data_IF_889738760963
#
_entry.id   IF_889738760963
#
_cell.length_a   1.000
_cell.length_b   1.000
_cell.length_c   1.000
_cell.angle_alpha   90.00
_cell.angle_beta   90.00
_cell.angle_gamma   90.00
#
_symmetry.space_group_name_H-M   'P 1'
#
loop_
_entity.id
_entity.type
_entity.pdbx_description
1 polymer ?
#
# COMPACT_ATOMS: atom_id res chain seq x y z
N UNK A 1 -11.90 -13.36 12.00
CA UNK A 1 -10.96 -13.53 10.97
C UNK A 1 -9.45 -13.62 10.95
N UNK A 2 -8.70 -15.06 10.60
CA UNK A 2 -7.45 -15.29 10.63
C UNK A 2 -7.10 -13.67 10.22
N UNK A 3 -6.00 -13.46 10.61
CA UNK A 3 -4.89 -12.13 10.30
C UNK A 3 -4.44 -12.93 9.24
N UNK A 4 -4.24 -12.49 7.90
CA UNK A 4 -3.00 -12.87 6.83
C UNK A 4 -1.56 -12.97 6.80
N UNK A 5 -1.21 -12.30 7.46
CA UNK A 5 -0.20 -11.79 7.71
C UNK A 5 0.20 -10.14 8.74
N UNK A 6 1.26 -10.39 9.64
CA UNK A 6 1.43 -8.89 10.60
C UNK A 6 2.67 -8.20 10.41
N UNK A 7 3.34 -7.74 10.91
CA UNK A 7 4.58 -6.64 10.65
C UNK A 7 4.27 -6.19 11.74
N UNK A 8 5.56 -6.20 12.69
CA UNK A 8 5.66 -5.70 14.22
C UNK A 8 6.86 -6.14 14.46
N UNK A 9 7.53 -5.24 15.31
CA UNK A 9 8.82 -5.27 16.28
C UNK A 9 8.98 -6.65 16.28
N UNK A 10 10.76 -7.22 16.02
CA UNK A 10 10.50 -8.36 16.62
C UNK A 10 10.89 -8.67 17.91
N UNK A 11 9.77 -9.86 18.60
CA UNK A 11 9.90 -10.04 20.02
C UNK A 11 10.98 -10.93 20.03
N UNK A 12 11.87 -10.86 21.24
CA UNK A 12 13.35 -10.80 21.45
C UNK A 12 13.09 -12.13 22.35
N UNK A 13 12.07 -13.01 22.57
CA UNK A 13 12.09 -14.20 22.63
C UNK A 13 12.79 -15.49 21.96
N UNK A 14 13.52 -16.60 22.68
CA UNK A 14 13.95 -16.93 22.35
C UNK A 14 14.02 -17.84 20.91
N UNK A 15 12.87 -18.46 20.65
CA UNK A 15 12.13 -18.84 19.06
C UNK A 15 12.21 -17.55 17.92
N UNK A 16 11.92 -16.62 18.75
CA UNK A 16 11.67 -16.01 17.72
C UNK A 16 12.83 -15.59 17.18
N UNK A 17 14.58 -15.24 18.31
CA UNK A 17 15.55 -14.81 18.06
C UNK A 17 16.24 -15.90 17.26
N UNK A 18 16.12 -17.50 17.59
CA UNK A 18 16.63 -18.83 16.32
C UNK A 18 15.89 -17.94 14.99
N UNK A 19 14.65 -18.13 15.20
CA UNK A 19 13.98 -18.13 13.39
C UNK A 19 14.68 -16.28 13.08
N UNK A 20 15.03 -15.63 13.46
CA UNK A 20 15.74 -14.44 12.74
C UNK A 20 17.22 -14.74 12.67
N UNK A 21 17.95 -15.48 13.15
CA UNK A 21 18.68 -15.92 13.02
C UNK A 21 18.99 -17.30 11.61
N UNK A 22 18.28 -17.88 11.29
CA UNK A 22 18.05 -18.58 10.58
C UNK A 22 17.79 -18.27 9.11
N UNK A 23 16.80 -17.27 8.96
CA UNK A 23 16.34 -16.12 8.21
C UNK A 23 17.38 -15.38 7.67
N UNK A 24 17.79 -14.55 8.50
CA UNK A 24 19.40 -13.88 8.59
C UNK A 24 20.68 -14.61 7.25
N UNK A 25 20.94 -15.97 7.69
CA UNK A 25 21.97 -16.93 7.23
C UNK A 25 20.83 -17.46 5.69
N UNK A 26 19.89 -17.66 6.08
CA UNK A 26 19.52 -17.79 4.28
C UNK A 26 19.55 -16.93 3.57
N UNK A 27 19.25 -16.09 4.02
CA UNK A 27 19.06 -14.57 3.21
C UNK A 27 20.63 -14.13 2.47
N UNK A 28 21.17 -14.27 3.99
CA UNK A 28 23.10 -14.19 3.41
C UNK A 28 23.05 -15.06 2.51
N UNK A 29 23.68 -16.33 2.80
CA UNK A 29 23.94 -17.34 1.67
C UNK A 29 22.80 -17.05 0.29
N UNK A 30 22.03 -16.54 0.07
CA UNK A 30 21.16 -16.44 -1.07
C UNK A 30 21.86 -14.82 -1.80
N UNK A 31 22.37 -13.61 -1.16
CA UNK A 31 22.76 -12.64 -1.35
C UNK A 31 24.16 -12.77 -1.66
N UNK A 32 25.13 -13.60 -1.13
CA UNK A 32 26.65 -14.18 -1.87
C UNK A 32 26.70 -14.73 -2.89
N UNK A 33 25.35 -15.89 -3.02
CA UNK A 33 25.21 -16.34 -4.29
C UNK A 33 24.79 -15.27 -5.61
N UNK A 34 24.33 -14.32 -5.39
CA UNK A 34 23.72 -13.36 -6.37
C UNK A 34 24.93 -12.59 -6.47
N UNK A 35 25.71 -12.27 -5.75
CA UNK A 35 27.38 -11.67 -5.71
C UNK A 35 28.40 -12.56 -6.38
N UNK A 36 28.13 -13.53 -6.90
CA UNK A 36 29.14 -14.84 -7.38
C UNK A 36 29.84 -14.92 -6.21
N UNK A 37 29.76 -15.15 -5.29
CA UNK A 37 30.76 -15.81 -4.26
C UNK A 37 31.34 -14.17 -3.40
N UNK A 38 31.19 -13.05 -3.41
CA UNK A 38 31.64 -12.26 -2.86
C UNK A 38 31.53 -12.12 -1.33
N UNK A 39 32.35 -11.99 -0.75
CA UNK A 39 32.34 -11.98 1.00
C UNK A 39 31.71 -11.24 1.45
N UNK A 40 30.36 -10.86 1.59
CA UNK A 40 29.78 -10.05 1.99
C UNK A 40 29.92 -10.72 4.00
N UNK A 41 30.38 -9.89 4.23
CA UNK A 41 29.99 -9.91 6.32
C UNK A 41 28.26 -10.68 6.38
N UNK A 42 28.54 -11.09 7.40
CA UNK A 42 27.36 -11.85 8.34
C UNK A 42 27.02 -10.38 8.78
N UNK A 43 25.23 -9.86 9.07
CA UNK A 43 24.76 -8.54 10.28
C UNK A 43 25.05 -9.74 11.52
N UNK A 44 24.90 -10.44 11.67
CA UNK A 44 24.96 -10.97 12.90
C UNK A 44 25.30 -12.59 13.26
N UNK A 45 26.27 -12.68 14.32
CA UNK A 45 26.96 -13.67 14.21
C UNK A 45 26.29 -14.76 14.35
N UNK A 46 25.24 -14.66 15.77
CA UNK A 46 24.50 -15.55 16.63
C UNK A 46 23.09 -15.02 16.87
N UNK A 47 22.49 -15.62 17.53
CA UNK A 47 21.06 -15.21 18.27
C UNK A 47 21.21 -13.88 19.56
N UNK A 48 22.33 -14.19 20.00
CA UNK A 48 22.73 -13.72 21.03
C UNK A 48 23.11 -11.69 20.94
N UNK A 49 23.89 -11.54 19.90
CA UNK A 49 23.87 -10.88 19.10
C UNK A 49 22.22 -9.81 18.47
N UNK A 50 21.99 -10.94 17.85
CA UNK A 50 20.71 -10.04 17.65
C UNK A 50 19.98 -9.59 18.64
N UNK A 51 19.78 -10.00 19.81
CA UNK A 51 18.97 -9.86 21.50
C UNK A 51 19.48 -8.69 21.58
N UNK A 52 20.86 -8.51 21.10
CA UNK A 52 21.69 -7.35 22.01
C UNK A 52 21.21 -5.50 21.08
N UNK A 53 21.21 -5.99 19.68
CA UNK A 53 20.75 -4.85 18.79
C UNK A 53 19.59 -4.19 19.06
N UNK A 54 20.63 -2.85 19.42
CA UNK A 54 19.67 -1.52 19.74
C UNK A 54 18.47 -1.49 18.45
N UNK A 55 19.06 -1.18 17.39
CA UNK A 55 18.59 -0.84 16.13
C UNK A 55 16.90 -1.52 15.80
N UNK A 56 16.33 -0.67 14.87
CA UNK A 56 14.90 -1.27 14.74
C UNK A 56 14.82 -2.40 14.03
N UNK A 57 14.42 -3.60 14.38
CA UNK A 57 14.21 -4.62 13.66
C UNK A 57 12.29 -5.15 13.40
N UNK A 58 12.21 -4.89 12.26
CA UNK A 58 10.66 -5.48 11.82
C UNK A 58 11.07 -7.17 11.43
N UNK A 59 9.17 -7.68 12.19
CA UNK A 59 9.68 -8.62 11.44
C UNK A 59 8.12 -8.96 10.74
N UNK A 60 8.54 -9.50 9.46
CA UNK A 60 7.04 -9.85 9.20
C UNK A 60 6.36 -11.65 9.43
N UNK A 61 5.67 -11.60 9.55
CA UNK A 61 5.01 -13.23 9.66
C UNK A 61 3.62 -13.23 9.10
N UNK A 62 3.66 -14.54 8.50
CA UNK A 62 2.02 -15.07 8.19
C UNK A 62 1.50 -15.28 8.94
N UNK A 63 0.24 -15.88 8.39
CA UNK A 63 -0.94 -16.46 8.75
C UNK A 63 -0.94 -17.70 10.22
N UNK A 64 0.24 -18.72 9.56
CA UNK A 64 0.75 -19.67 10.50
C UNK A 64 1.79 -19.00 12.10
N UNK A 65 1.70 -17.47 11.83
CA UNK A 65 3.31 -17.06 12.47
C UNK A 65 4.34 -17.61 11.86
N UNK A 66 4.74 -17.72 10.99
CA UNK A 66 5.74 -17.79 10.58
C UNK A 66 6.87 -16.94 9.68
N UNK A 67 8.18 -17.07 10.70
CA UNK A 67 8.87 -15.28 9.69
C UNK A 67 9.29 -15.25 8.44
N UNK A 68 8.68 -14.77 8.05
CA UNK A 68 8.91 -14.61 6.39
C UNK A 68 9.85 -13.42 6.05
N UNK A 69 10.23 -12.27 6.95
CA UNK A 69 11.13 -11.61 6.81
C UNK A 69 11.45 -10.42 7.73
N UNK A 70 12.37 -9.87 7.17
CA UNK A 70 13.53 -9.23 8.33
C UNK A 70 13.62 -7.13 7.95
N UNK A 71 13.46 -6.71 8.42
CA UNK A 71 14.10 -5.15 8.27
C UNK A 71 14.60 -4.40 9.37
N UNK A 72 16.08 -4.24 9.25
CA UNK A 72 16.55 -3.16 10.25
C UNK A 72 16.82 -2.11 9.69
N UNK A 73 16.79 -1.13 10.47
CA UNK A 73 16.61 0.44 10.18
C UNK A 73 17.79 0.72 11.65
N UNK A 74 18.61 1.96 10.98
CA UNK A 74 19.01 3.01 12.10
C UNK A 74 18.29 4.35 12.06
N UNK A 75 17.58 4.60 13.35
CA UNK A 75 17.40 6.01 13.49
C UNK A 75 18.30 7.13 13.25
N UNK A 76 18.02 7.77 12.74
CA UNK A 76 18.97 9.21 12.43
C UNK A 76 18.12 10.39 13.21
N UNK A 77 19.19 11.10 13.24
CA UNK A 77 19.13 12.32 14.82
C UNK A 77 18.12 13.14 13.84
N UNK A 78 17.65 13.58 12.61
CA UNK A 78 16.72 14.62 11.94
C UNK A 78 15.55 13.73 11.93
N UNK A 79 15.32 12.71 12.42
CA UNK A 79 14.14 11.28 12.58
C UNK A 79 13.74 11.06 11.22
N UNK A 80 14.96 10.60 10.65
CA UNK A 80 14.93 10.12 8.80
C UNK A 80 15.51 8.42 9.35
N UNK A 81 15.33 7.80 8.53
CA UNK A 81 16.32 6.14 8.76
C UNK A 81 16.93 6.02 8.05
N UNK A 82 18.15 5.12 8.20
CA UNK A 82 18.98 4.42 7.06
C UNK A 82 18.59 2.85 7.54
N UNK A 83 18.60 2.47 5.92
CA UNK A 83 18.03 1.40 5.97
C UNK A 83 19.23 0.25 5.64
N UNK A 84 19.59 -0.97 6.74
CA UNK A 84 20.80 -1.16 6.85
C UNK A 84 20.08 -2.59 5.68
N UNK A 85 19.32 -3.42 6.33
CA UNK A 85 19.24 -4.57 5.72
C UNK A 85 17.73 -4.54 5.39
N UNK A 86 17.23 -5.40 4.61
CA UNK A 86 16.34 -6.05 4.15
C UNK A 86 16.06 -7.71 3.46
N UNK A 87 15.68 -8.25 4.62
CA UNK A 87 15.65 -9.94 4.22
C UNK A 87 14.42 -10.30 4.42
N UNK A 88 14.41 -11.39 3.23
CA UNK A 88 12.96 -12.11 3.27
C UNK A 88 13.79 -13.76 2.78
N UNK A 89 12.87 -14.59 3.64
CA UNK A 89 12.97 -15.88 3.56
C UNK A 89 13.06 -16.66 1.66
N UNK A 90 14.01 -16.99 1.50
CA UNK A 90 14.61 -17.70 -0.13
C UNK A 90 13.23 -17.92 -0.77
N UNK A 91 12.56 -18.76 0.29
CA UNK A 91 11.33 -19.57 -1.01
C UNK A 91 10.12 -18.70 -0.93
N UNK A 92 10.19 -17.77 -0.21
CA UNK A 92 8.75 -16.59 -0.24
C UNK A 92 9.30 -15.28 -1.15
N UNK A 93 10.39 -15.09 -1.62
CA UNK A 93 10.78 -14.02 -2.38
C UNK A 93 9.40 -13.90 -3.75
N UNK A 94 9.14 -12.92 -4.06
CA UNK A 94 8.22 -12.40 -4.87
C UNK A 94 6.99 -12.27 -4.47
N UNK A 95 6.49 -12.32 -3.09
CA UNK A 95 5.05 -12.92 -2.24
C UNK A 95 5.16 -11.04 -1.36
N UNK A 96 5.72 -10.62 -1.86
CA UNK A 96 5.26 -8.53 -1.75
C UNK A 96 5.66 -8.64 0.19
N UNK A 97 6.47 -9.53 0.85
CA UNK A 97 7.24 -9.22 1.97
C UNK A 97 8.01 -8.12 2.31
N UNK A 98 9.11 -7.87 1.33
CA UNK A 98 9.67 -6.72 1.25
C UNK A 98 9.54 -4.99 1.36
N UNK A 99 8.32 -5.47 0.52
CA UNK A 99 7.45 -4.08 0.28
C UNK A 99 6.56 -3.91 1.76
N UNK A 100 6.01 -4.79 1.91
CA UNK A 100 5.04 -4.70 3.19
C UNK A 100 5.82 -4.33 4.25
N UNK A 101 7.28 -4.78 4.72
CA UNK A 101 8.53 -4.17 5.57
C UNK A 101 8.72 -2.61 5.19
N UNK A 102 8.96 -2.34 4.28
CA UNK A 102 9.13 -1.14 4.03
C UNK A 102 8.17 -0.16 3.91
N UNK A 103 7.31 -0.40 3.58
CA UNK A 103 5.49 0.35 3.57
C UNK A 103 5.31 0.78 4.96
N UNK A 104 5.67 -0.23 5.91
CA UNK A 104 5.90 -0.50 7.54
C UNK A 104 6.73 0.61 8.08
N UNK A 105 8.15 0.39 7.92
CA UNK A 105 9.30 0.99 7.57
C UNK A 105 9.18 2.74 7.74
N UNK A 106 8.54 3.03 6.37
CA UNK A 106 8.54 4.02 5.64
C UNK A 106 7.63 5.49 6.49
N UNK A 107 6.46 4.45 6.99
CA UNK A 107 5.43 5.80 6.68
C UNK A 107 5.65 6.46 8.16
N UNK A 108 6.19 6.33 9.24
CA UNK A 108 6.41 6.87 10.33
C UNK A 108 7.52 8.42 9.78
N UNK A 109 8.05 8.55 8.83
CA UNK A 109 9.29 8.90 8.55
C UNK A 109 9.36 10.10 7.40
N UNK A 110 9.67 10.57 7.09
CA UNK A 110 10.00 11.71 6.15
C UNK A 110 11.08 11.27 5.30
N UNK A 111 12.18 11.01 5.28
CA UNK A 111 12.97 10.42 4.34
C UNK A 111 13.97 9.37 4.72
N UNK A 112 14.28 8.65 4.10
CA UNK A 112 15.47 6.73 4.24
C UNK A 112 16.23 7.02 3.76
N UNK A 113 17.58 6.18 3.74
CA UNK A 113 18.49 5.68 2.84
C UNK A 113 18.31 3.91 2.83
N UNK A 114 19.48 4.28 1.59
CA UNK A 114 19.70 2.41 1.91
C UNK A 114 20.83 2.28 1.23
N UNK A 115 21.68 1.03 1.44
CA UNK A 115 22.85 0.81 0.49
C UNK A 115 22.77 -0.20 -0.04
N UNK A 116 23.10 -0.69 -1.21
CA UNK A 116 22.81 -1.80 -2.07
C UNK A 116 23.99 -2.14 -2.95
N UNK A 117 24.45 -3.03 -3.34
CA UNK A 117 24.72 -3.57 -4.12
C UNK A 117 24.43 -3.46 -5.61
N UNK A 118 25.28 -2.93 -6.56
CA UNK A 118 24.04 -2.76 -7.89
C UNK A 118 24.07 -4.03 -8.71
N UNK A 119 24.98 -5.06 -8.25
CA UNK A 119 24.54 -6.52 -8.76
C UNK A 119 23.32 -7.07 -8.00
N UNK A 120 22.94 -6.86 -7.17
CA UNK A 120 21.51 -6.99 -5.87
C UNK A 120 20.33 -6.70 -6.72
N UNK A 121 19.71 -6.94 -7.94
CA UNK A 121 18.67 -6.63 -8.57
C UNK A 121 17.66 -6.79 -7.70
N UNK A 122 16.99 -7.81 -7.01
CA UNK A 122 16.00 -8.30 -6.56
C UNK A 122 15.72 -7.12 -5.32
N UNK A 123 16.78 -6.56 -4.58
CA UNK A 123 16.70 -5.19 -3.80
C UNK A 123 16.68 -3.93 -4.17
N UNK A 124 17.28 -3.56 -5.74
CA UNK A 124 17.17 -2.80 -6.40
C UNK A 124 15.74 -2.42 -6.92
N UNK A 125 15.16 -3.65 -7.54
CA UNK A 125 13.50 -3.63 -8.04
C UNK A 125 12.71 -3.14 -6.74
N UNK A 126 12.71 -3.67 -5.60
CA UNK A 126 12.11 -3.16 -4.43
C UNK A 126 11.69 -2.01 -4.20
N UNK A 127 13.40 -1.51 -3.47
CA UNK A 127 13.54 -0.07 -3.39
C UNK A 127 13.01 1.01 -4.33
N UNK A 128 13.03 0.51 -5.83
CA UNK A 128 12.76 1.61 -6.85
C UNK A 128 10.89 1.24 -6.83
N UNK A 129 10.18 0.35 -6.53
CA UNK A 129 9.07 -0.50 -6.26
C UNK A 129 8.25 0.96 -4.58
N UNK A 130 9.15 1.02 -4.27
CA UNK A 130 9.18 1.62 -2.85
C UNK A 130 9.18 3.27 -2.95
N UNK A 131 9.65 3.64 -4.15
CA UNK A 131 10.03 5.23 -4.69
C UNK A 131 11.29 5.93 -4.46
N UNK A 132 12.27 4.81 -3.69
CA UNK A 132 13.64 5.03 -3.79
C UNK A 132 14.36 5.47 -5.26
N UNK A 133 15.23 6.68 -5.12
CA UNK A 133 16.19 6.96 -6.57
C UNK A 133 17.38 6.85 -6.23
N UNK A 134 18.75 6.41 -7.32
CA UNK A 134 19.92 6.22 -6.96
C UNK A 134 20.20 7.96 -6.83
N UNK A 135 20.67 8.10 -5.67
CA UNK A 135 21.97 9.34 -5.64
C UNK A 135 23.16 9.42 -5.25
N UNK A 136 23.60 7.94 -5.22
CA UNK A 136 25.38 8.23 -5.20
C UNK A 136 25.39 6.60 -5.73
N UNK A 137 26.44 6.74 -6.88
CA UNK A 137 26.91 5.38 -7.55
C UNK A 137 28.60 5.58 -6.70
N UNK A 138 29.35 4.34 -6.28
CA UNK A 138 30.57 4.66 -5.81
C UNK A 138 31.00 2.98 -5.56
N UNK A 139 32.39 2.70 -5.30
CA UNK A 139 32.88 1.54 -5.59
C UNK A 139 33.14 1.06 -3.58
N UNK A 140 33.07 -0.03 -3.51
CA UNK A 140 34.27 -0.72 -2.25
C UNK A 140 35.57 -0.78 -2.43
N UNK A 141 36.40 -0.41 -0.84
CA UNK A 141 37.69 -0.61 -1.34
C UNK A 141 38.36 -1.51 -2.34
N UNK A 142 37.91 -2.97 -2.73
CA UNK A 142 37.91 -3.82 -2.99
C UNK A 142 37.52 -3.96 -4.16
N UNK A 143 36.28 -2.73 -4.83
CA UNK A 143 35.97 -2.42 -6.31
C UNK A 143 34.76 -3.17 -6.23
N UNK A 144 33.74 -3.65 -5.25
CA UNK A 144 32.57 -3.99 -4.92
C UNK A 144 31.62 -2.72 -5.87
N UNK A 145 30.81 -2.51 -6.73
CA UNK A 145 29.82 -1.80 -7.22
C UNK A 145 28.91 -1.40 -6.28
N UNK A 146 28.43 -0.20 -5.81
CA UNK A 146 27.76 0.36 -4.97
C UNK A 146 26.44 1.12 -5.24
N UNK A 147 25.27 1.05 -4.54
CA UNK A 147 24.38 2.19 -4.81
C UNK A 147 24.00 3.10 -3.63
N UNK A 148 24.46 4.07 -3.41
CA UNK A 148 23.22 4.78 -2.25
C UNK A 148 21.80 5.15 -2.59
N UNK A 149 21.06 4.57 -2.26
CA UNK A 149 19.57 4.96 -2.79
C UNK A 149 18.84 6.01 -1.44
N UNK A 150 18.13 7.01 -1.70
CA UNK A 150 17.53 7.78 -1.07
C UNK A 150 15.81 7.70 -1.52
N UNK A 151 14.90 7.92 -0.49
CA UNK A 151 13.30 8.01 -0.52
C UNK A 151 13.19 9.48 0.26
N UNK A 152 12.45 10.42 -0.22
CA UNK A 152 11.83 11.61 -0.05
C UNK A 152 10.46 11.65 0.36
N UNK A 153 9.80 11.58 1.67
CA UNK A 153 8.19 11.56 1.75
C UNK A 153 8.09 13.05 0.95
N UNK A 154 7.80 13.08 -0.39
CA UNK A 154 6.87 13.82 -1.20
C UNK A 154 5.62 14.49 -0.46
N UNK A 155 5.37 15.79 0.11
CA UNK A 155 4.33 16.64 0.95
C UNK A 155 3.74 17.70 0.00
N UNK A 156 4.52 17.58 -1.43
CA UNK A 156 4.01 18.76 -2.24
C UNK A 156 2.76 18.89 -2.39
N UNK A 157 1.72 20.00 -2.89
CA UNK A 157 0.42 19.65 -3.04
C UNK A 157 0.41 19.29 -4.20
N UNK A 158 -0.48 18.69 -4.46
CA UNK A 158 -1.28 17.76 -5.51
C UNK A 158 -2.28 18.72 -5.82
N UNK A 159 -2.33 19.12 -6.97
CA UNK A 159 -3.09 20.11 -7.44
C UNK A 159 -4.06 19.48 -8.41
N UNK A 160 -5.62 19.19 -8.56
CA UNK A 160 -6.38 17.96 -9.35
C UNK A 160 -7.57 18.80 -10.16
N UNK A 161 -7.80 18.64 -11.77
CA UNK A 161 -8.75 19.52 -11.94
C UNK A 161 -10.14 18.55 -12.17
N UNK A 162 -11.55 19.19 -12.25
CA UNK A 162 -12.15 18.13 -12.82
C UNK A 162 -12.55 18.77 -14.10
N UNK A 163 -12.76 18.28 -15.12
CA UNK A 163 -13.68 18.56 -16.54
C UNK A 163 -14.69 18.83 -16.57
N UNK A 164 -15.47 19.12 -18.02
CA UNK A 164 -17.20 19.28 -17.53
C UNK A 164 -17.69 18.40 -17.76
N UNK A 165 -16.99 16.86 -18.04
CA UNK A 165 -17.93 15.67 -18.33
C UNK A 165 -17.61 14.86 -16.99
N UNK A 166 -17.26 15.32 -16.27
CA UNK A 166 -16.92 14.95 -14.62
C UNK A 166 -15.57 14.10 -14.78
N UNK A 167 -14.58 14.30 -15.36
CA UNK A 167 -13.44 13.52 -15.32
C UNK A 167 -12.34 14.10 -14.82
N UNK A 168 -11.54 13.64 -13.64
CA UNK A 168 -10.40 14.54 -13.55
C UNK A 168 -9.21 14.22 -14.35
N UNK A 169 -8.84 15.41 -14.52
CA UNK A 169 -7.65 15.64 -16.34
C UNK A 169 -6.66 15.01 -15.81
N UNK A 170 -5.92 14.52 -14.61
CA UNK A 170 -4.68 14.41 -14.21
C UNK A 170 -5.37 13.04 -14.00
N UNK A 171 -6.34 11.96 -14.22
CA UNK A 171 -5.96 10.39 -13.66
C UNK A 171 -6.29 10.00 -14.91
N UNK A 172 -5.59 8.49 -15.15
CA UNK A 172 -5.58 7.41 -15.95
C UNK A 172 -7.14 7.04 -16.16
N UNK A 173 -7.70 7.47 -17.27
CA UNK A 173 -9.14 7.19 -17.80
C UNK A 173 -9.82 5.90 -18.62
N UNK A 174 -9.94 5.24 -17.74
CA UNK A 174 -10.18 3.59 -17.49
C UNK A 174 -11.91 3.45 -17.65
N UNK A 175 -12.74 4.24 -18.88
CA UNK A 175 -14.47 3.81 -18.61
C UNK A 175 -14.57 2.20 -18.74
N UNK A 176 -15.64 2.20 -17.24
CA UNK A 176 -15.98 1.36 -16.88
C UNK A 176 -17.39 0.88 -17.66
N UNK A 177 -18.08 0.13 -18.06
CA UNK A 177 -19.50 -0.59 -18.80
C UNK A 177 -20.56 -0.43 -17.33
N UNK A 178 -20.12 -0.38 -16.35
CA UNK A 178 -20.58 -1.24 -14.79
C UNK A 178 -20.95 0.15 -13.98
N UNK A 179 -21.66 1.32 -14.80
CA UNK A 179 -22.31 2.20 -14.54
C UNK A 179 -23.26 2.88 -15.04
N UNK A 180 -24.47 3.63 -14.26
CA UNK A 180 -25.76 4.14 -14.78
C UNK A 180 -25.87 5.59 -14.32
N UNK A 181 -27.14 6.19 -14.78
CA UNK A 181 -27.57 7.58 -14.77
C UNK A 181 -27.58 7.65 -13.39
N UNK A 182 -27.73 8.71 -12.31
CA UNK A 182 -27.91 9.04 -11.18
C UNK A 182 -30.02 9.16 -11.23
N UNK A 183 -30.97 8.63 -10.52
CA UNK A 183 -32.43 8.70 -10.32
C UNK A 183 -32.61 10.08 -10.25
N UNK A 184 -31.87 11.23 -9.72
CA UNK A 184 -31.70 12.47 -10.04
C UNK A 184 -30.55 13.11 -10.04
N UNK A 185 -30.30 14.97 -10.35
CA UNK A 185 -28.93 15.18 -9.87
C UNK A 185 -28.76 15.23 -8.62
N UNK A 186 -27.83 14.34 -8.23
CA UNK A 186 -26.98 14.19 -7.15
C UNK A 186 -27.28 15.22 -5.85
N UNK A 187 -28.01 15.05 -5.06
CA UNK A 187 -28.24 16.18 -3.76
C UNK A 187 -26.78 15.49 -3.02
N UNK A 188 -26.13 16.47 -2.77
CA UNK A 188 -24.56 16.40 -1.93
C UNK A 188 -23.80 15.15 -2.16
N UNK A 189 -23.38 15.00 -2.82
CA UNK A 189 -22.79 12.90 -2.61
C UNK A 189 -22.07 13.27 -1.41
N UNK A 190 -22.55 11.66 -0.54
CA UNK A 190 -20.90 11.32 0.49
C UNK A 190 -20.23 10.78 -0.56
N UNK A 191 -18.20 11.13 0.12
CA UNK A 191 -17.65 9.87 -0.48
C UNK A 191 -17.22 9.19 0.26
N UNK A 192 -17.39 7.54 -0.30
CA UNK A 192 -17.19 6.26 0.56
C UNK A 192 -15.89 6.03 0.22
N UNK A 193 -15.25 5.47 0.74
CA UNK A 193 -13.39 4.62 1.31
C UNK A 193 -13.42 3.39 1.19
N UNK A 194 -12.76 2.74 0.01
CA UNK A 194 -12.87 1.69 0.36
C UNK A 194 -11.32 1.22 -0.01
N UNK A 195 -11.11 -0.68 0.12
CA UNK A 195 -10.01 -1.20 -0.24
C UNK A 195 -10.31 -2.31 -1.34
N UNK A 196 -8.83 -2.19 -1.83
CA UNK A 196 -9.15 -3.41 -2.83
C UNK A 196 -7.56 -3.79 -3.27
N UNK A 197 -7.33 -5.35 -3.40
CA UNK A 197 -6.07 -5.70 -3.80
C UNK A 197 -6.17 -7.15 -4.57
N UNK A 198 -6.23 -7.36 -5.74
CA UNK A 198 -6.23 -8.39 -6.55
C UNK A 198 -4.68 -8.41 -7.29
N UNK A 199 -4.53 -9.96 -7.32
CA UNK A 199 -5.24 -11.14 -6.26
C UNK A 199 -4.82 -10.21 -5.48
N UNK A 200 -5.67 -10.52 -3.85
CA UNK A 200 -5.60 -10.69 -2.45
C UNK A 200 -3.95 -10.25 -1.88
N UNK A 201 -3.92 -9.15 -1.56
CA UNK A 201 -2.73 -8.56 -0.85
C UNK A 201 -1.49 -8.66 -1.67
N UNK A 202 -1.90 -8.36 -3.27
CA UNK A 202 -1.03 -7.93 -4.21
C UNK A 202 -1.09 -6.88 -5.00
N UNK A 203 -0.11 -6.29 -5.43
CA UNK A 203 -0.06 -4.82 -5.42
C UNK A 203 0.86 -4.51 -6.65
N UNK A 204 0.12 -3.19 -7.61
CA UNK A 204 0.27 -3.00 -8.85
C UNK A 204 0.24 -3.72 -10.23
N UNK A 205 -0.65 -4.96 -10.18
CA UNK A 205 -1.41 -5.55 -11.16
C UNK A 205 -2.32 -5.04 -11.88
N UNK A 206 -2.79 -5.49 -12.95
CA UNK A 206 -3.72 -5.04 -13.68
C UNK A 206 -5.52 -5.72 -13.16
N UNK A 207 -5.68 -6.75 -11.89
CA UNK A 207 -6.22 -6.99 -11.66
C UNK A 207 -8.00 -6.59 -11.34
N UNK A 208 -7.73 -4.87 -10.60
CA UNK A 208 -8.33 -3.71 -10.37
C UNK A 208 -9.11 -3.47 -11.33
N UNK A 209 -8.06 -2.59 -12.60
CA UNK A 209 -8.80 -2.46 -13.29
C UNK A 209 -9.67 -3.27 -14.50
N UNK A 210 -8.86 -4.70 -14.44
CA UNK A 210 -9.86 -5.77 -15.16
C UNK A 210 -11.01 -6.28 -14.64
N UNK A 211 -11.08 -6.08 -13.10
CA UNK A 211 -12.82 -6.32 -12.43
C UNK A 211 -13.19 -5.33 -12.87
N UNK A 212 -13.25 -4.16 -12.58
CA UNK A 212 -13.74 -3.08 -13.11
C UNK A 212 -13.93 -2.72 -14.27
N UNK A 213 -13.30 -3.49 -15.31
CA UNK A 213 -14.22 -3.01 -16.41
C UNK A 213 -14.33 -4.34 -17.08
N UNK A 214 -15.26 -5.63 -16.16
CA UNK A 214 -15.07 -6.66 -17.06
C UNK A 214 -14.50 -7.87 -18.01
N UNK A 215 -13.02 -7.49 -17.24
CA UNK A 215 -12.30 -8.14 -18.36
C UNK A 215 -11.21 -9.41 -17.33
N UNK A 216 -11.64 -9.04 -16.14
CA UNK A 216 -10.77 -10.26 -15.34
C UNK A 216 -11.15 -11.69 -15.72
N UNK A 217 -9.77 -12.10 -16.19
CA UNK A 217 -9.72 -13.39 -16.61
C UNK A 217 -9.83 -14.65 -15.58
N UNK A 218 -10.85 -15.47 -15.04
CA UNK A 218 -10.78 -16.32 -14.47
C UNK A 218 -9.80 -17.16 -14.14
N UNK A 219 -9.18 -17.36 -14.89
CA UNK A 219 -7.72 -18.33 -14.89
C UNK A 219 -6.58 -17.70 -14.59
N UNK A 220 -6.71 -16.64 -14.49
CA UNK A 220 -5.02 -16.03 -14.28
C UNK A 220 -4.67 -16.26 -12.48
N UNK A 221 -5.40 -16.48 -11.60
CA UNK A 221 -5.15 -16.94 -10.55
C UNK A 221 -6.89 -17.35 -9.72
N UNK A 222 -6.73 -18.19 -9.19
CA UNK A 222 -7.94 -19.36 -8.32
C UNK A 222 -8.84 -18.20 -7.43
N UNK A 223 -8.36 -16.68 -6.75
CA UNK A 223 -9.76 -16.10 -6.72
C UNK A 223 -10.28 -15.42 -7.56
N UNK A 224 -9.80 -15.02 -8.66
CA UNK A 224 -10.22 -14.06 -10.06
C UNK A 224 -11.76 -14.92 -10.30
N UNK A 225 -11.25 -16.36 -10.33
CA UNK A 225 -12.38 -17.13 -10.67
C UNK A 225 -13.74 -17.18 -9.62
N UNK A 226 -13.72 -16.42 -8.64
CA UNK A 226 -14.42 -16.28 -7.56
C UNK A 226 -15.31 -14.90 -7.81
N UNK A 227 -14.94 -14.24 -8.72
CA UNK A 227 -15.16 -12.51 -9.03
C UNK A 227 -15.46 -12.18 -10.23
N UNK A 228 -15.25 -13.40 -11.15
CA UNK A 228 -14.95 -12.94 -12.33
C UNK A 228 -16.36 -12.31 -13.11
N UNK A 229 -17.40 -12.99 -12.34
CA UNK A 229 -18.88 -12.85 -12.36
C UNK A 229 -19.21 -11.38 -12.39
N UNK A 230 -18.88 -10.93 -10.97
CA UNK A 230 -19.45 -10.06 -10.71
C UNK A 230 -19.47 -8.61 -11.90
N UNK A 231 -20.04 -7.76 -11.40
CA UNK A 231 -20.45 -6.26 -12.05
C UNK A 231 -20.29 -5.28 -10.81
N UNK A 232 -19.34 -4.48 -10.73
CA UNK A 232 -19.07 -3.19 -9.73
C UNK A 232 -18.25 -2.76 -10.44
N UNK A 233 -17.47 -1.34 -9.88
CA UNK A 233 -16.78 -0.81 -10.02
C UNK A 233 -16.82 0.81 -8.87
N UNK A 234 -15.66 1.39 -8.97
CA UNK A 234 -15.90 2.68 -8.27
C UNK A 234 -15.72 3.71 -9.61
N UNK A 235 -15.08 5.47 -8.74
CA UNK A 235 -15.47 6.06 -9.51
C UNK A 235 -13.81 6.34 -9.47
N UNK A 236 -12.69 6.41 -8.50
CA UNK A 236 -11.58 6.42 -8.71
C UNK A 236 -10.81 5.06 -7.86
N UNK A 237 -9.60 5.05 -8.11
CA UNK A 237 -8.66 3.97 -7.46
C UNK A 237 -6.83 4.33 -7.59
N UNK A 238 -6.23 4.41 -6.21
CA UNK A 238 -5.58 5.13 -5.91
C UNK A 238 -4.57 3.60 -5.56
N UNK A 239 -3.57 4.13 -6.43
CA UNK A 239 -2.58 3.34 -6.21
C UNK A 239 -1.32 3.10 -5.35
N UNK A 240 -0.61 2.01 -4.81
CA UNK A 240 0.02 2.42 -3.83
C UNK A 240 1.63 3.79 -3.95
N UNK A 241 1.83 3.73 -5.12
CA UNK A 241 2.12 5.14 -5.57
C UNK A 241 1.88 5.94 -5.63
N UNK A 242 0.67 6.15 -5.44
CA UNK A 242 0.10 7.44 -5.51
C UNK A 242 -0.91 7.60 -6.92
N UNK A 243 -0.65 7.23 -7.79
CA UNK A 243 -1.11 7.14 -9.15
C UNK A 243 -2.88 6.81 -9.01
N UNK A 244 -3.30 8.00 -10.31
CA UNK A 244 -4.61 8.08 -9.85
C UNK A 244 -5.51 7.39 -11.38
N UNK A 245 -6.51 6.64 -10.82
CA UNK A 245 -7.15 6.01 -12.41
C UNK A 245 -9.16 6.10 -11.77
N UNK A 246 -9.45 6.33 -12.60
CA UNK A 246 -10.89 6.81 -12.93
C UNK A 246 -11.56 5.96 -13.86
N UNK A 247 -12.46 5.27 -13.37
CA UNK A 247 -13.44 4.58 -14.14
C UNK A 247 -14.73 4.77 -14.80
N UNK A 248 -15.37 5.92 -13.95
CA UNK A 248 -16.85 6.42 -13.77
C UNK A 248 -16.47 8.05 -13.51
N UNK A 249 -17.47 8.51 -14.44
CA UNK A 249 -17.60 10.18 -14.14
C UNK A 249 -18.18 10.20 -13.17
N UNK A 250 -17.86 11.41 -12.44
CA UNK A 250 -18.43 12.06 -11.04
C UNK A 250 -19.87 12.47 -11.36
N UNK A 251 -20.70 12.46 -12.70
CA UNK A 251 -21.88 12.77 -12.81
C UNK A 251 -22.84 11.39 -13.63
N UNK A 252 -22.03 10.00 -12.88
CA UNK A 252 -22.89 9.08 -12.76
C UNK A 252 -22.54 8.06 -11.78
N UNK A 253 -23.11 7.07 -11.90
CA UNK A 253 -23.25 5.96 -10.86
C UNK A 253 -22.51 5.08 -11.16
N UNK A 254 -21.15 4.75 -10.01
CA UNK A 254 -20.40 3.51 -9.91
C UNK A 254 -21.29 2.60 -8.93
N UNK A 255 -21.06 1.56 -9.04
CA UNK A 255 -21.70 0.00 -8.22
C UNK A 255 -20.42 -0.25 -6.78
N UNK A 256 -20.13 0.39 -6.28
CA UNK A 256 -19.23 0.14 -5.20
C UNK A 256 -19.85 -0.21 -3.77
N UNK A 257 -20.77 0.31 -3.19
CA UNK A 257 -21.37 0.39 -1.76
C UNK A 257 -22.45 -1.12 -2.09
N UNK A 258 -22.99 -1.87 -2.66
CA UNK A 258 -23.60 -3.01 -2.40
C UNK A 258 -25.21 -2.15 -1.41
N UNK A 259 -25.36 -3.47 -0.76
CA UNK A 259 -25.89 -3.15 0.00
C UNK A 259 -25.84 -1.82 0.93
N UNK A 260 -25.87 -0.87 1.35
CA UNK A 260 -25.91 -0.11 2.54
C UNK A 260 -26.96 1.17 2.81
N UNK A 261 -26.53 1.73 3.95
CA UNK A 261 -27.08 2.71 4.70
C UNK A 261 -26.44 3.67 5.24
N UNK A 262 -26.88 4.71 4.98
CA UNK A 262 -26.11 6.05 5.83
C UNK A 262 -27.15 7.12 6.22
N UNK A 263 -27.24 7.34 7.44
CA UNK A 263 -28.03 8.26 8.12
C UNK A 263 -29.19 7.49 7.72
N UNK A 264 -29.95 6.46 7.76
CA UNK A 264 -31.40 6.11 7.71
C UNK A 264 -31.45 6.03 6.29
N UNK A 265 -30.68 6.87 5.46
CA UNK A 265 -30.90 6.69 4.04
C UNK A 265 -30.22 5.20 3.14
N UNK A 266 -30.41 4.44 2.79
CA UNK A 266 -30.30 3.08 2.06
C UNK A 266 -29.74 3.34 0.53
N UNK A 267 -29.19 2.78 0.22
CA UNK A 267 -28.41 2.50 -1.44
C UNK A 267 -27.60 3.45 -1.42
N UNK A 268 -26.67 3.62 -0.91
CA UNK A 268 -25.62 4.58 -1.04
C UNK A 268 -25.13 5.18 -2.37
N UNK A 269 -25.08 4.02 -3.27
CA UNK A 269 -24.68 4.29 -4.70
C UNK A 269 -25.72 5.52 -5.54
N UNK A 270 -26.73 5.79 -4.99
CA UNK A 270 -27.77 6.34 -5.52
C UNK A 270 -27.06 8.27 -5.02
N UNK A 271 -26.08 7.90 -4.13
CA UNK A 271 -25.86 9.67 -3.69
C UNK A 271 -24.32 9.59 -3.24
N UNK A 272 -23.53 8.57 -3.73
CA UNK A 272 -22.09 8.79 -3.47
C UNK A 272 -21.15 8.60 -4.43
N UNK A 273 -19.84 9.21 -4.47
CA UNK A 273 -18.62 8.78 -5.24
C UNK A 273 -17.88 7.46 -3.82
N UNK A 274 -17.52 6.25 -4.73
CA UNK A 274 -16.71 5.72 -4.30
C UNK A 274 -15.09 5.55 -4.60
N UNK A 275 -14.15 5.49 -3.57
CA UNK A 275 -12.68 5.77 -4.30
C UNK A 275 -12.05 4.66 -3.09
N UNK A 276 -11.53 3.43 -4.35
CA UNK A 276 -11.01 2.37 -4.09
C UNK A 276 -9.20 2.59 -3.82
N UNK A 277 -8.44 2.18 -2.51
CA UNK A 277 -7.30 2.53 -2.07
C UNK A 277 -6.86 1.28 -2.58
N UNK A 278 -5.66 1.26 -3.28
CA UNK A 278 -4.96 -0.08 -3.58
C UNK A 278 -4.14 -0.66 -2.00
N UNK A 279 -4.92 -2.07 -1.41
CA UNK A 279 -4.40 -2.22 -0.24
C UNK A 279 -5.69 -3.06 0.60
N UNK A 280 -5.39 -3.24 2.00
CA UNK A 280 -6.02 -3.98 2.41
C UNK A 280 -5.99 -3.67 4.39
N UNK A 281 -6.87 -3.99 5.19
CA UNK A 281 -6.87 -4.20 6.18
C UNK A 281 -5.75 -4.90 7.29
N UNK A 282 -4.56 -5.07 6.41
CA UNK A 282 -3.84 -5.49 7.60
C UNK A 282 -2.32 -5.09 7.26
N UNK A 283 -2.31 -4.00 6.53
CA UNK A 283 -1.55 -3.15 6.51
C UNK A 283 -1.30 -1.62 6.29
N UNK A 284 -0.69 -0.61 6.55
CA UNK A 284 -0.47 0.40 6.64
C UNK A 284 -0.54 1.07 4.74
N UNK A 285 -1.28 2.13 4.62
CA UNK A 285 -1.74 2.55 3.30
C UNK A 285 -0.64 3.64 3.41
N UNK A 286 0.21 3.70 2.02
CA UNK A 286 1.13 4.50 1.36
C UNK A 286 0.90 6.10 1.75
N UNK A 287 2.19 7.11 1.77
CA UNK A 287 2.04 8.31 1.94
C UNK A 287 1.54 9.29 1.02
N UNK A 288 1.92 8.34 -0.35
CA UNK A 288 1.61 8.74 -2.17
C UNK A 288 0.02 8.74 -2.19
N UNK A 289 -0.43 7.67 -1.33
CA UNK A 289 -2.25 7.59 -1.36
C UNK A 289 -2.72 8.54 -0.86
N UNK A 290 -2.44 8.69 0.74
CA UNK A 290 -2.95 10.13 1.51
C UNK A 290 -3.12 11.08 0.94
N UNK A 291 -1.97 11.57 0.33
CA UNK A 291 -1.70 12.68 -0.56
C UNK A 291 -2.71 12.82 -1.43
N UNK A 292 -2.50 11.52 -2.45
CA UNK A 292 -3.55 11.70 -3.52
C UNK A 292 -5.28 11.63 -3.04
N UNK A 293 -5.57 10.98 -2.26
CA UNK A 293 -6.82 10.95 -1.54
C UNK A 293 -7.37 12.16 -1.09
N UNK A 294 -6.23 13.30 -0.43
CA UNK A 294 -6.63 14.44 0.17
C UNK A 294 -6.54 15.54 -0.70
N UNK A 295 -6.04 15.60 -1.83
CA UNK A 295 -6.46 16.48 -2.92
C UNK A 295 -7.37 15.80 -3.38
N UNK A 296 -7.87 15.22 -3.84
CA UNK A 296 -9.22 13.60 -4.70
C UNK A 296 -10.60 14.58 -4.13
N UNK A 297 -9.99 14.48 -2.83
CA UNK A 297 -11.14 14.91 -1.28
C UNK A 297 -11.75 16.13 -1.44
N UNK A 298 -10.70 17.29 -1.60
CA UNK A 298 -10.87 18.44 -1.79
C UNK A 298 -11.40 19.08 -2.98
N UNK A 299 -10.85 18.54 -4.33
CA UNK A 299 -11.76 18.51 -5.66
C UNK A 299 -12.68 18.40 -5.59
N UNK A 300 -13.37 17.00 -5.12
CA UNK A 300 -14.78 16.42 -4.84
C UNK A 300 -15.63 17.49 -3.87
N UNK A 301 -15.41 18.02 -3.04
CA UNK A 301 -15.80 18.76 -2.06
C UNK A 301 -16.30 20.46 -2.73
N UNK A 302 -15.17 20.93 -3.33
CA UNK A 302 -15.26 22.25 -4.08
C UNK A 302 -16.71 21.66 -5.27
N UNK A 303 -15.54 20.82 -6.24
CA UNK A 303 -16.52 20.46 -7.29
C UNK A 303 -17.92 19.99 -7.76
N UNK A 304 -17.85 18.67 -6.70
CA UNK A 304 -18.79 17.95 -6.76
C UNK A 304 -20.01 17.91 -5.57
N UNK A 305 -19.67 18.74 -4.83
CA UNK A 305 -20.23 19.48 -3.71
C UNK A 305 -20.63 18.24 -2.62
N UNK A 306 -19.15 17.29 -2.64
CA UNK A 306 -19.01 16.20 -1.31
C UNK A 306 -19.46 17.15 0.05
N UNK A 307 -20.40 16.59 0.91
CA UNK A 307 -20.14 17.18 2.05
C UNK A 307 -19.85 16.29 2.72
N UNK A 308 -19.72 15.02 2.96
CA UNK A 308 -19.80 14.00 4.07
C UNK A 308 -18.54 12.72 3.57
N UNK A 309 -17.86 12.32 4.48
CA UNK A 309 -16.96 11.44 4.30
C UNK A 309 -16.52 10.20 5.03
N UNK A 310 -16.79 8.77 4.38
CA UNK A 310 -16.99 7.58 5.50
C UNK A 310 -16.14 6.97 4.82
N UNK A 311 -16.08 5.55 5.48
CA UNK A 311 -15.77 4.13 5.44
C UNK A 311 -16.74 3.21 5.27
N UNK A 312 -16.37 2.17 4.01
CA UNK A 312 -17.34 1.21 3.34
C UNK A 312 -17.90 0.14 4.84
N UNK A 313 -17.09 0.31 5.94
CA UNK A 313 -17.44 -0.80 7.24
C UNK A 313 -18.73 -0.01 7.76
N UNK A 314 -18.66 1.57 8.09
CA UNK A 314 -19.76 2.13 8.33
C UNK A 314 -20.96 2.17 7.94
N UNK A 315 -21.29 2.42 6.14
CA UNK A 315 -22.60 2.11 5.96
C UNK A 315 -23.01 0.33 5.27
N UNK A 316 -21.67 -0.24 6.02
CA UNK A 316 -22.38 -1.63 5.86
C UNK A 316 -22.04 -2.86 7.11
N UNK A 317 -22.11 -2.24 7.75
CA UNK A 317 -21.50 -3.10 9.20
C UNK A 317 -21.98 -4.15 9.07
N UNK A 318 -20.93 -5.42 9.56
CA UNK A 318 -20.91 -6.71 9.28
C UNK A 318 -21.19 -7.58 8.26
N UNK A 319 -21.51 -6.99 7.04
CA UNK A 319 -20.66 -6.98 5.86
C UNK A 319 -19.45 -6.72 5.24
N UNK A 320 -18.84 -5.76 5.64
CA UNK A 320 -17.96 -5.05 4.99
C UNK A 320 -17.04 -4.25 6.12
N UNK A 321 -15.64 -4.61 5.95
CA UNK A 321 -14.95 -4.17 6.71
C UNK A 321 -13.78 -3.16 6.78
N UNK A 322 -13.43 -2.87 4.61
CA UNK A 322 -12.47 -1.66 4.49
C UNK A 322 -12.83 -0.19 4.49
N UNK A 323 -12.39 0.44 4.79
CA UNK A 323 -11.27 0.61 4.42
C UNK A 323 -10.12 0.25 5.79
N UNK A 324 -10.81 -0.17 6.92
CA UNK A 324 -10.30 -0.75 7.64
C UNK A 324 -9.35 -0.04 8.57
N UNK A 325 -8.95 -1.35 9.49
CA UNK A 325 -7.80 -0.47 11.02
C UNK A 325 -7.15 -0.07 10.41
N UNK A 326 -6.10 -0.19 9.45
CA UNK A 326 -4.65 0.43 8.64
C UNK A 326 -5.31 1.54 8.20
N UNK A 327 -6.62 2.16 8.07
CA UNK A 327 -6.87 3.47 7.21
C UNK A 327 -6.60 4.33 8.50
N UNK A 328 -5.45 5.26 8.53
CA UNK A 328 -5.53 6.47 9.39
C UNK A 328 -6.78 7.71 9.00
N UNK A 329 -7.40 8.09 9.45
CA UNK A 329 -8.68 8.40 9.39
C UNK A 329 -7.98 9.84 10.05
N UNK A 330 -7.05 10.16 10.92
CA UNK A 330 -7.10 11.21 11.54
C UNK A 330 -5.73 12.12 10.57
N UNK A 331 -4.79 11.37 10.05
CA UNK A 331 -4.22 11.73 9.19
C UNK A 331 -4.91 12.41 8.10
N UNK A 332 -5.98 12.01 7.27
CA UNK A 332 -6.99 12.24 6.24
C UNK A 332 -7.88 13.82 6.99
N UNK A 333 -8.72 13.06 7.94
CA UNK A 333 -8.99 14.52 9.24
C UNK A 333 -7.94 15.90 9.27
N UNK A 334 -6.00 15.50 9.22
CA UNK A 334 -5.46 16.52 9.96
C UNK A 334 -5.72 17.33 8.44
N UNK A 335 -5.07 16.34 6.75
CA UNK A 335 -4.83 17.20 5.39
C UNK A 335 -5.88 18.03 5.22
N UNK A 336 -7.52 17.33 5.40
CA UNK A 336 -8.62 18.44 4.91
C UNK A 336 -9.32 19.07 6.08
N UNK A 337 -8.90 19.12 6.75
CA UNK A 337 -8.92 20.15 7.84
C UNK A 337 -11.00 19.64 8.74
N UNK A 338 -11.14 18.25 8.54
CA UNK A 338 -12.47 18.45 8.51
C UNK A 338 -11.92 17.00 9.92
N UNK A 339 -13.39 16.63 11.16
CA UNK A 339 -13.37 15.30 11.40
C UNK A 339 -14.05 14.17 11.17
N UNK A 340 -13.18 12.93 10.55
CA UNK A 340 -13.81 12.41 10.26
C UNK A 340 -13.16 11.13 10.83
N UNK A 341 -14.35 9.77 10.80
CA UNK A 341 -15.17 9.62 9.78
C UNK A 341 -16.22 10.40 9.76
N UNK A 342 -17.46 11.30 9.33
CA UNK A 342 -18.26 11.56 10.01
C UNK A 342 -19.46 10.63 9.59
N UNK A 343 -20.04 9.74 10.81
CA UNK A 343 -20.92 8.57 10.88
C UNK A 343 -22.00 9.03 11.84
#
# INVERSE_FOLDING_TARGET
>A
MSVPFQIRPLPRDAANLAAALALHDAAHALEVAWLQGYPVPRLWPDAAAIAADSRQLLAAYDEAGTLCGLLLARALADGGIDIERTLVAPQRLGEGWAGRLLSAALAPVQHATVMTAAANQAALRCYRKAGFSVVREFAAPDGLPLLALAWQRDDSPLVLQLDADGWVCEAEKLPSPNCDDFAAPAATPLLVIHNISLPPYQYGGPGVPQLFSNSLDPDEHPYYATIAGLRVSCHFFIRRDGSLLQFVPTSRRAWHAGVSQWHGRERCNDFSLGIEMEGCDYEPFCHAQYRTLAALAALLQRDCGVTAITGHEFIAPGRKSDPGPYFDWARLSASIGRVLPEN
#
